data_IF_276227624404
#
_entry.id   IF_276227624404
#
_cell.length_a   1.000
_cell.length_b   1.000
_cell.length_c   1.000
_cell.angle_alpha   90.00
_cell.angle_beta   90.00
_cell.angle_gamma   90.00
#
_symmetry.space_group_name_H-M   'P 1'
#
loop_
_entity.id
_entity.type
_entity.pdbx_description
1 polymer ?
#
# COMPACT_ATOMS: atom_id res chain seq x y z
N UNK A 1 -7.99 14.72 -1.27
CA UNK A 1 -7.95 13.19 -0.80
C UNK A 1 -6.20 13.18 -1.22
N UNK A 2 -5.55 13.04 0.44
CA UNK A 2 -3.97 12.81 0.59
C UNK A 2 -3.96 11.26 0.27
N UNK A 3 -3.12 11.03 -0.59
CA UNK A 3 -2.65 9.62 -0.99
C UNK A 3 -0.98 9.59 -1.32
N UNK A 4 -1.06 8.24 -0.06
CA UNK A 4 0.58 7.89 0.22
C UNK A 4 0.79 6.82 -0.05
N UNK A 5 1.75 6.14 -0.79
CA UNK A 5 1.95 4.87 -1.38
C UNK A 5 3.12 4.21 -1.22
N UNK A 6 3.77 3.25 -1.46
CA UNK A 6 5.04 2.31 -0.83
C UNK A 6 4.94 1.37 -2.55
N UNK A 7 5.28 2.02 -3.75
CA UNK A 7 5.41 1.43 -4.87
C UNK A 7 6.58 1.33 -5.89
N UNK A 8 7.49 0.58 -5.19
CA UNK A 8 9.02 0.56 -6.25
C UNK A 8 8.46 0.48 -7.03
N UNK A 9 7.81 -0.67 -8.12
CA UNK A 9 7.73 -0.60 -9.24
C UNK A 9 7.50 0.28 -9.85
N UNK A 10 8.52 0.79 -11.33
CA UNK A 10 8.17 2.32 -12.06
C UNK A 10 7.23 2.61 -12.81
N UNK A 11 7.03 1.29 -13.31
CA UNK A 11 5.60 1.22 -14.33
C UNK A 11 4.41 1.39 -13.78
N UNK A 12 4.16 0.45 -11.90
CA UNK A 12 2.82 0.83 -11.30
C UNK A 12 2.77 2.23 -10.61
N UNK A 13 3.96 3.28 -10.07
CA UNK A 13 4.26 3.62 -9.71
C UNK A 13 3.58 5.21 -10.76
N UNK A 14 4.01 4.87 -12.05
CA UNK A 14 3.51 5.75 -13.29
C UNK A 14 2.01 5.71 -13.12
N UNK A 15 1.29 4.56 -13.24
CA UNK A 15 0.35 4.29 -13.72
C UNK A 15 -0.60 5.33 -12.23
N UNK A 16 0.04 4.65 -10.48
CA UNK A 16 -0.81 5.51 -10.02
C UNK A 16 -0.49 6.64 -9.64
N UNK A 17 0.75 7.23 -10.12
CA UNK A 17 0.52 9.15 -10.42
C UNK A 17 -0.56 9.61 -11.26
N UNK A 18 -0.67 8.97 -12.38
CA UNK A 18 -1.43 9.25 -13.50
C UNK A 18 -3.10 9.35 -13.14
N UNK A 19 -3.51 7.75 -12.13
CA UNK A 19 -4.83 7.82 -11.69
C UNK A 19 -5.27 8.73 -10.46
N UNK A 20 -3.72 8.99 -9.45
CA UNK A 20 -3.99 9.87 -8.50
C UNK A 20 -2.99 10.86 -8.23
N UNK A 21 -3.32 11.93 -9.08
CA UNK A 21 -2.33 13.41 -8.79
C UNK A 21 -2.67 14.18 -7.56
N UNK A 22 -0.75 14.07 -7.20
CA UNK A 22 0.03 13.90 -6.12
C UNK A 22 0.40 13.36 -4.82
N UNK A 23 0.43 12.13 -5.46
CA UNK A 23 0.13 11.33 -4.53
C UNK A 23 1.60 11.27 -3.80
N UNK A 24 2.18 11.07 -2.55
CA UNK A 24 2.89 10.93 -1.99
C UNK A 24 4.19 9.36 -2.29
N UNK A 25 5.10 8.97 -3.03
CA UNK A 25 5.25 7.95 -2.79
C UNK A 25 6.51 7.77 -1.25
N UNK A 26 6.69 7.29 -0.67
CA UNK A 26 7.33 6.22 0.36
C UNK A 26 8.73 5.57 0.02
N UNK A 27 10.02 5.17 0.36
CA UNK A 27 11.03 4.64 -0.65
C UNK A 27 11.30 3.22 0.26
N UNK A 28 10.21 3.41 1.86
CA UNK A 28 10.33 1.96 2.35
C UNK A 28 9.36 1.89 3.09
N UNK A 29 8.68 0.28 3.69
CA UNK A 29 7.77 0.38 4.03
C UNK A 29 7.50 0.74 5.44
N UNK A 30 8.36 0.46 6.56
CA UNK A 30 8.43 1.52 7.93
C UNK A 30 7.67 2.82 7.21
N UNK A 31 8.24 3.91 6.37
CA UNK A 31 7.62 4.73 6.46
C UNK A 31 6.48 5.03 5.99
N UNK A 32 5.65 4.20 5.73
CA UNK A 32 4.13 4.64 5.33
C UNK A 32 3.40 4.86 6.85
N UNK A 33 4.02 4.16 8.15
CA UNK A 33 3.29 4.40 9.57
C UNK A 33 3.44 6.19 9.06
N UNK A 34 4.58 6.71 9.57
CA UNK A 34 4.28 8.36 9.81
C UNK A 34 3.56 8.68 8.99
N UNK A 35 3.93 8.84 7.47
CA UNK A 35 2.77 9.22 5.77
C UNK A 35 1.31 8.84 6.40
N UNK A 36 1.04 7.60 6.85
CA UNK A 36 -0.29 7.57 6.83
C UNK A 36 -1.18 8.09 7.54
N UNK A 37 -0.86 8.75 8.55
CA UNK A 37 -0.97 9.44 10.05
C UNK A 37 -2.04 11.12 9.00
N UNK A 38 -1.26 11.38 7.83
CA UNK A 38 -2.26 12.21 7.03
C UNK A 38 -3.07 12.11 6.07
N UNK A 39 -2.97 10.50 5.68
CA UNK A 39 -3.48 10.20 4.64
C UNK A 39 -4.97 9.47 4.47
N UNK A 40 -5.97 9.87 3.38
CA UNK A 40 -6.92 9.34 3.35
C UNK A 40 -6.71 7.64 2.93
N UNK A 41 -6.08 7.75 2.27
CA UNK A 41 -5.78 6.63 1.27
C UNK A 41 -4.38 5.95 0.74
N UNK A 42 -3.72 4.76 1.62
CA UNK A 42 -2.43 4.29 1.67
C UNK A 42 -2.52 3.34 0.76
N UNK A 43 -2.17 3.05 -0.45
CA UNK A 43 -1.81 2.29 -1.81
C UNK A 43 -0.28 1.38 -1.52
N UNK A 44 -0.24 0.00 -1.22
CA UNK A 44 0.85 -0.74 -1.23
C UNK A 44 1.00 -1.97 -2.24
N UNK A 45 2.38 -1.84 -2.81
CA UNK A 45 3.11 -3.19 -3.38
C UNK A 45 3.39 -4.22 -2.51
N UNK A 46 2.18 -4.99 -1.89
CA UNK A 46 2.02 -6.33 -1.42
C UNK A 46 3.51 -7.59 -2.11
N UNK A 47 3.67 -7.78 -3.10
CA UNK A 47 4.78 -8.37 -3.45
C UNK A 47 6.23 -7.80 -2.94
N UNK A 48 6.09 -7.22 -2.10
CA UNK A 48 7.89 -6.41 -1.75
C UNK A 48 7.86 -6.76 -0.11
N UNK A 49 9.28 -7.21 0.43
CA UNK A 49 9.08 -7.43 1.59
C UNK A 49 8.93 -6.71 2.31
N UNK A 50 8.56 -6.46 4.23
CA UNK A 50 8.41 -5.47 4.83
C UNK A 50 6.86 -4.67 4.92
N UNK A 51 6.51 -5.60 3.74
CA UNK A 51 5.03 -4.45 3.64
C UNK A 51 4.04 -5.18 4.74
N UNK A 52 3.75 -6.68 4.55
CA UNK A 52 2.81 -6.94 5.24
C UNK A 52 3.09 -6.81 6.95
N UNK A 53 4.72 -6.19 8.06
CA UNK A 53 4.76 -6.14 8.81
C UNK A 53 4.50 -5.08 9.61
N UNK A 54 4.25 -4.20 8.69
CA UNK A 54 3.87 -2.80 8.89
C UNK A 54 2.56 -1.97 8.88
N UNK A 55 1.86 -3.24 7.92
CA UNK A 55 -0.01 -3.42 7.66
C UNK A 55 -0.40 -3.17 8.85
N UNK A 56 -0.61 -3.53 9.88
CA UNK A 56 -1.29 -3.51 10.87
C UNK A 56 -1.53 -2.23 11.55
N UNK A 57 -0.01 -1.66 11.36
CA UNK A 57 0.35 -0.48 12.18
C UNK A 57 -0.34 0.84 11.21
N UNK A 58 -0.29 0.71 10.02
CA UNK A 58 -0.60 1.62 8.86
C UNK A 58 -2.59 1.71 9.25
N UNK A 59 -3.08 0.51 9.01
CA UNK A 59 -4.70 0.43 9.67
C UNK A 59 -4.68 1.22 10.48
N UNK A 60 -3.79 1.07 11.50
CA UNK A 60 -4.04 1.52 13.16
C UNK A 60 -4.42 3.05 12.91
N UNK A 61 -3.36 3.60 11.78
CA UNK A 61 -3.80 4.84 11.51
C UNK A 61 -5.34 5.85 11.52
N UNK A 62 -6.12 4.81 10.85
CA UNK A 62 -7.51 5.03 10.74
C UNK A 62 -7.58 5.28 9.00
N UNK A 63 -6.22 5.08 8.25
CA UNK A 63 -6.35 5.57 6.81
C UNK A 63 -6.76 4.08 6.37
N UNK A 64 -7.39 4.52 4.84
CA UNK A 64 -8.20 3.12 4.15
C UNK A 64 -6.69 2.88 3.55
N UNK A 65 -6.55 1.21 3.99
CA UNK A 65 -5.09 0.62 2.93
C UNK A 65 -5.46 -0.20 1.56
N UNK A 66 -5.10 0.21 1.01
CA UNK A 66 -5.33 -0.63 -0.71
C UNK A 66 -4.14 -1.48 -1.02
N UNK A 67 -4.09 -2.81 -0.94
CA UNK A 67 -2.97 -3.13 -1.30
C UNK A 67 -3.13 -4.23 -2.86
N UNK A 68 -1.94 -4.29 -3.48
CA UNK A 68 -1.87 -4.96 -5.01
C UNK A 68 -0.87 -6.24 -4.57
N UNK A 69 -0.98 -7.62 -5.30
CA UNK A 69 0.14 -8.38 -5.18
C UNK A 69 0.00 -9.02 -6.64
N UNK A 70 0.93 -10.12 -6.99
CA UNK A 70 0.59 -11.05 -8.16
C UNK A 70 -0.66 -11.84 -8.07
N UNK A 71 -1.54 -11.92 -8.64
CA UNK A 71 -2.53 -13.05 -8.87
C UNK A 71 -2.13 -14.31 -8.38
N UNK A 72 -0.88 -14.96 -8.57
CA UNK A 72 -0.58 -16.20 -8.38
C UNK A 72 -0.29 -16.15 -6.66
N UNK A 73 -0.29 -15.13 -5.83
CA UNK A 73 -0.02 -15.21 -4.61
C UNK A 73 -1.16 -15.08 -3.76
N UNK A 74 -2.26 -16.04 -3.83
CA UNK A 74 -3.33 -15.96 -2.92
C UNK A 74 -2.91 -15.55 -1.67
N UNK A 75 -1.68 -16.57 -1.01
CA UNK A 75 -1.17 -16.55 0.38
C UNK A 75 -0.67 -14.97 0.85
N UNK A 76 -0.34 -14.02 0.33
CA UNK A 76 -0.54 -12.94 0.83
C UNK A 76 -1.44 -12.10 0.25
N UNK A 77 -2.40 -12.12 -0.76
CA UNK A 77 -3.90 -11.87 -0.90
C UNK A 77 -4.43 -11.67 0.72
N UNK A 78 -4.28 -12.86 1.15
CA UNK A 78 -5.13 -13.41 2.37
C UNK A 78 -4.84 -12.66 3.47
N UNK A 79 -3.37 -12.83 3.56
CA UNK A 79 -2.52 -12.46 4.47
C UNK A 79 -2.73 -10.60 4.61
N UNK A 80 -2.94 -9.75 3.85
CA UNK A 80 -3.07 -8.72 3.76
C UNK A 80 -4.65 -8.45 4.41
N UNK A 81 -5.46 -9.08 3.69
CA UNK A 81 -6.98 -8.79 4.12
C UNK A 81 -7.04 -9.40 6.02
N UNK A 82 -6.11 -10.40 6.10
CA UNK A 82 -6.62 -10.39 7.24
C UNK A 82 -6.23 -9.04 8.34
N UNK A 83 -5.36 -8.78 7.87
CA UNK A 83 -4.53 -7.44 8.56
C UNK A 83 -5.47 -6.26 8.30
N UNK A 84 -6.29 -6.16 7.82
CA UNK A 84 -7.82 -4.82 7.76
C UNK A 84 -7.14 -4.23 5.94
N UNK A 85 -6.46 -4.46 5.31
CA UNK A 85 -5.80 -4.00 3.80
C UNK A 85 -7.09 -4.34 2.62
N UNK A 86 -7.51 -3.73 1.81
CA UNK A 86 -8.00 -4.16 0.60
C UNK A 86 -7.14 -4.73 -0.42
N UNK A 87 -6.98 -6.10 -0.27
CA UNK A 87 -6.33 -6.41 -1.29
C UNK A 87 -6.73 -6.52 -2.36
N UNK A 88 -5.86 -6.66 -3.63
CA UNK A 88 -6.03 -6.93 -4.86
C UNK A 88 -5.05 -7.32 -5.76
N UNK A 89 -5.78 -8.17 -7.35
CA UNK A 89 -4.28 -9.12 -7.52
C UNK A 89 -4.42 -7.58 -8.95
N UNK A 90 -2.57 -8.36 -8.64
CA UNK A 90 -2.43 -7.27 -10.53
C UNK A 90 -1.86 -7.96 -11.63
#
# INVERSE_FOLDING_TARGET
MTVVAYVPDLMDRSKLAAAAPGVTFVGRPAALVPAASEAEVVVVDLDRPGVLDVLADVVATGARVVGFAAHVDASTLEAATARGCQAMPR
#
